data_IF_455515454159
#
_entry.id   IF_455515454159
#
_cell.length_a   1.000
_cell.length_b   1.000
_cell.length_c   1.000
_cell.angle_alpha   90.00
_cell.angle_beta   90.00
_cell.angle_gamma   90.00
#
_symmetry.space_group_name_H-M   'P 1'
#
loop_
_entity.id
_entity.type
_entity.pdbx_description
1 polymer ?
#
# COMPACT_ATOMS: atom_id res chain seq x y z
N UNK A 1 12.24 -6.25 -24.51
CA UNK A 1 11.05 -5.62 -24.19
C UNK A 1 10.76 -4.43 -23.79
N UNK A 2 9.33 -4.24 -23.96
CA UNK A 2 8.91 -2.97 -24.09
C UNK A 2 7.98 -2.78 -23.17
N UNK A 3 7.44 -3.40 -22.48
CA UNK A 3 7.29 -2.70 -21.24
C UNK A 3 7.26 -4.26 -20.16
N UNK A 4 7.54 -3.97 -18.66
CA UNK A 4 6.97 -5.58 -18.08
C UNK A 4 5.82 -4.89 -16.88
N UNK A 5 5.22 -5.80 -16.73
CA UNK A 5 3.68 -5.80 -15.83
C UNK A 5 3.61 -6.21 -14.65
N UNK A 6 3.26 -5.49 -13.83
CA UNK A 6 3.27 -6.59 -12.69
C UNK A 6 1.62 -6.01 -11.92
N UNK A 7 1.21 -7.01 -11.51
CA UNK A 7 -0.23 -6.93 -10.77
C UNK A 7 -0.76 -7.82 -9.80
N UNK A 8 -2.07 -7.52 -9.07
CA UNK A 8 -2.15 -8.99 -8.45
C UNK A 8 -2.43 -8.21 -6.90
N UNK A 9 -1.33 -7.66 -6.46
CA UNK A 9 -0.49 -7.25 -5.06
C UNK A 9 0.44 -6.16 -5.29
N UNK A 10 0.45 -5.47 -4.43
CA UNK A 10 1.58 -3.85 -4.03
C UNK A 10 3.05 -4.31 -4.13
N UNK A 11 3.55 -4.29 -5.20
CA UNK A 11 5.47 -4.74 -5.57
C UNK A 11 5.64 -3.59 -4.37
N UNK A 12 6.49 -4.43 -3.98
CA UNK A 12 7.49 -3.55 -2.90
C UNK A 12 8.37 -2.53 -3.06
N UNK A 13 8.48 -1.41 -2.88
CA UNK A 13 8.59 -0.14 -3.04
C UNK A 13 10.46 -0.68 -3.42
N UNK A 14 10.78 -0.97 -2.58
CA UNK A 14 12.45 -1.02 -3.12
C UNK A 14 12.33 -2.07 -4.36
N UNK A 15 11.87 -3.20 -4.50
CA UNK A 15 12.08 -4.07 -5.64
C UNK A 15 11.55 -3.45 -7.44
N UNK A 16 10.72 -2.77 -7.02
CA UNK A 16 9.94 -1.79 -7.98
C UNK A 16 11.21 -0.40 -8.17
N UNK A 17 11.59 0.20 -7.97
CA UNK A 17 12.88 1.23 -7.60
C UNK A 17 14.06 0.48 -8.43
N UNK A 18 14.42 -0.83 -7.97
CA UNK A 18 15.49 -1.12 -8.47
C UNK A 18 15.50 -1.85 -10.02
N UNK A 19 13.91 -2.68 -10.08
CA UNK A 19 13.75 -2.90 -11.64
C UNK A 19 13.82 -1.22 -12.55
N UNK A 20 12.97 -0.63 -12.17
CA UNK A 20 12.93 1.09 -12.60
C UNK A 20 14.26 1.37 -13.11
N UNK A 21 14.97 1.77 -11.91
CA UNK A 21 16.63 2.05 -12.47
C UNK A 21 17.66 1.37 -12.79
N UNK A 22 17.34 0.16 -13.03
CA UNK A 22 17.84 -0.86 -13.84
C UNK A 22 17.42 -0.68 -15.85
N UNK A 23 16.65 0.21 -16.25
CA UNK A 23 16.47 1.20 -17.37
C UNK A 23 14.80 -0.08 -17.46
N UNK A 24 14.19 -1.00 -16.85
CA UNK A 24 13.01 -1.42 -16.98
C UNK A 24 11.67 -0.99 -17.09
N UNK A 25 10.77 -0.30 -18.08
CA UNK A 25 10.04 0.39 -18.14
C UNK A 25 8.91 -0.46 -17.39
N UNK A 26 8.72 -0.39 -16.24
CA UNK A 26 8.22 -0.84 -15.10
C UNK A 26 6.22 -0.71 -15.03
N UNK A 27 5.47 -1.38 -15.43
CA UNK A 27 3.85 -0.92 -15.21
C UNK A 27 3.74 -1.45 -14.34
N UNK A 28 2.80 -1.20 -13.27
CA UNK A 28 1.52 -1.97 -12.06
C UNK A 28 0.70 -1.33 -12.71
N UNK A 29 -0.37 -2.63 -12.79
CA UNK A 29 -1.70 -2.58 -13.20
C UNK A 29 -2.51 -3.08 -12.16
N UNK A 30 -3.65 -2.30 -11.42
CA UNK A 30 -4.80 -2.41 -10.40
C UNK A 30 -5.69 -2.99 -10.91
N UNK A 31 -5.98 -4.11 -10.70
CA UNK A 31 -7.82 -4.62 -11.29
C UNK A 31 -8.06 -5.62 -9.82
N UNK A 32 -9.70 -6.00 -9.94
CA UNK A 32 -9.71 -7.01 -9.20
C UNK A 32 -10.70 -8.10 -10.40
N UNK A 33 -10.79 -9.10 -9.28
CA UNK A 33 -11.76 -10.22 -10.59
C UNK A 33 -12.97 -9.22 -9.88
N UNK A 34 -13.70 -8.45 -9.69
CA UNK A 34 -14.67 -8.25 -9.66
C UNK A 34 -15.12 -7.11 -10.32
N UNK A 35 -14.11 -6.01 -10.71
CA UNK A 35 -14.65 -5.18 -11.41
C UNK A 35 -13.47 -4.69 -12.81
N UNK A 36 -12.51 -6.05 -12.98
CA UNK A 36 -11.38 -6.54 -14.34
C UNK A 36 -10.02 -5.23 -14.23
N UNK A 37 -9.61 -4.53 -14.78
CA UNK A 37 -8.53 -3.67 -14.79
C UNK A 37 -8.82 -2.24 -14.70
N UNK A 38 -8.24 -1.42 -13.40
CA UNK A 38 -9.17 -0.52 -13.26
C UNK A 38 -7.98 0.94 -13.13
N UNK A 39 -6.63 0.49 -13.01
CA UNK A 39 -5.39 1.18 -12.66
C UNK A 39 -4.52 1.22 -13.35
N UNK A 40 -3.63 1.85 -14.11
CA UNK A 40 -2.43 2.14 -14.80
C UNK A 40 -1.88 3.15 -14.20
N UNK A 41 -0.68 3.38 -14.49
CA UNK A 41 0.69 4.75 -14.32
C UNK A 41 0.63 4.84 -15.49
N UNK A 42 -0.07 4.95 -16.14
CA UNK A 42 -0.59 5.65 -18.12
C UNK A 42 0.96 6.94 -17.69
N UNK A 43 2.05 7.22 -18.24
CA UNK A 43 3.16 7.77 -18.02
C UNK A 43 3.69 7.76 -19.05
N UNK A 44 5.00 8.65 -19.45
CA UNK A 44 6.12 8.54 -20.32
C UNK A 44 7.04 7.79 -19.15
N UNK A 45 7.29 6.18 -19.83
CA UNK A 45 7.70 5.24 -18.88
C UNK A 45 9.57 5.43 -18.87
N UNK A 46 10.38 6.24 -20.37
CA UNK A 46 11.44 6.38 -20.61
C UNK A 46 12.05 7.68 -19.20
N UNK A 47 10.71 8.65 -18.95
CA UNK A 47 11.60 9.73 -18.43
C UNK A 47 11.05 10.08 -17.17
N UNK A 48 9.53 9.35 -16.50
CA UNK A 48 9.36 8.93 -15.38
C UNK A 48 9.11 7.58 -15.10
N UNK A 49 10.14 7.84 -13.66
CA UNK A 49 10.37 6.48 -12.75
C UNK A 49 8.91 6.02 -12.05
N UNK A 50 8.11 7.01 -11.79
CA UNK A 50 7.07 7.08 -10.88
C UNK A 50 5.76 5.75 -11.60
N UNK A 51 6.74 4.43 -11.08
CA UNK A 51 5.78 3.48 -11.05
C UNK A 51 4.67 2.90 -10.73
N UNK A 52 4.98 3.35 -9.14
CA UNK A 52 3.55 3.33 -8.23
C UNK A 52 2.54 4.51 -8.21
N UNK A 53 2.49 5.34 -9.06
CA UNK A 53 1.71 6.31 -9.54
C UNK A 53 0.46 6.00 -10.28
N UNK A 54 -0.47 5.64 -9.90
CA UNK A 54 -1.46 4.88 -10.45
C UNK A 54 -2.31 6.25 -11.00
N UNK A 55 -3.01 5.38 -12.24
CA UNK A 55 -3.96 6.92 -12.63
C UNK A 55 -5.51 5.93 -13.36
N UNK A 56 -6.53 6.35 -12.95
CA UNK A 56 -7.69 5.95 -13.60
C UNK A 56 -7.50 6.19 -14.84
N UNK A 57 -7.74 4.13 -15.38
CA UNK A 57 -8.18 3.78 -16.96
C UNK A 57 -9.08 4.92 -17.61
N UNK A 58 -10.18 4.95 -16.64
CA UNK A 58 -11.72 5.47 -17.57
C UNK A 58 -11.34 6.73 -16.73
N UNK A 59 -13.02 7.55 -16.98
CA UNK A 59 -13.12 8.91 -16.39
C UNK A 59 -14.12 8.79 -15.36
N UNK A 60 -13.75 10.34 -14.25
CA UNK A 60 -15.02 10.28 -13.28
C UNK A 60 -16.13 9.80 -13.54
N UNK A 61 -17.00 9.30 -14.56
CA UNK A 61 -18.37 9.07 -14.49
C UNK A 61 -18.49 6.90 -14.26
N UNK A 62 -17.01 6.60 -14.67
CA UNK A 62 -17.02 5.13 -14.03
C UNK A 62 -15.99 4.81 -13.12
N UNK A 63 -15.48 5.56 -12.51
CA UNK A 63 -14.20 5.24 -11.43
C UNK A 63 -14.24 6.56 -10.74
N UNK A 64 -14.67 6.67 -9.73
CA UNK A 64 -14.22 7.86 -8.35
C UNK A 64 -13.70 7.45 -7.05
N UNK A 65 -13.19 8.04 -6.77
CA UNK A 65 -12.47 8.44 -5.19
C UNK A 65 -13.13 9.28 -4.24
N UNK A 66 -14.10 8.07 -3.52
CA UNK A 66 -14.51 8.80 -2.46
C UNK A 66 -14.08 9.50 -1.18
N UNK A 67 -14.58 10.56 -0.83
CA UNK A 67 -13.92 11.38 0.16
C UNK A 67 -14.17 10.39 1.46
N UNK A 68 -13.29 10.61 2.39
CA UNK A 68 -13.36 10.03 3.69
C UNK A 68 -12.52 11.13 4.31
N UNK A 69 -12.71 10.72 6.13
CA UNK A 69 -12.29 11.21 6.66
C UNK A 69 -11.10 11.54 7.28
N UNK A 70 -10.24 10.29 6.91
CA UNK A 70 -8.79 9.62 7.67
C UNK A 70 -8.06 10.88 6.24
N UNK A 71 -8.74 10.77 5.16
CA UNK A 71 -8.01 11.75 4.06
C UNK A 71 -7.48 10.96 3.23
N UNK A 72 -7.80 9.78 3.18
CA UNK A 72 -7.33 8.42 2.22
C UNK A 72 -8.64 8.08 1.48
N UNK A 73 -8.52 8.39 0.16
CA UNK A 73 -9.89 8.14 -0.76
C UNK A 73 -9.90 6.99 -0.80
N UNK A 74 -10.99 6.39 -0.99
CA UNK A 74 -11.55 5.09 -1.11
C UNK A 74 -11.86 4.61 -2.68
N UNK A 75 -11.49 3.74 -3.33
CA UNK A 75 -11.71 3.63 -5.15
C UNK A 75 -13.52 3.06 -4.94
N UNK A 76 -13.76 3.51 -5.86
CA UNK A 76 -15.69 3.17 -5.66
C UNK A 76 -15.55 3.36 -7.70
N UNK A 77 -16.24 2.13 -7.86
CA UNK A 77 -16.80 1.69 -9.13
C UNK A 77 -17.74 1.92 -9.32
N UNK A 78 -17.95 2.93 -10.60
CA UNK A 78 -19.54 3.38 -10.87
C UNK A 78 -20.30 2.15 -11.54
N UNK A 79 -21.71 2.56 -11.43
CA UNK A 79 -22.68 1.33 -12.23
C UNK A 79 -22.61 1.84 -14.22
N UNK A 80 -21.98 2.29 -14.79
CA UNK A 80 -21.56 2.55 -15.77
C UNK A 80 -20.23 1.67 -15.98
N UNK A 81 -19.41 0.94 -15.34
CA UNK A 81 -18.28 -0.16 -15.59
C UNK A 81 -19.54 -1.39 -15.96
N UNK A 82 -19.05 -1.64 -17.06
CA UNK A 82 -19.69 -2.88 -17.92
C UNK A 82 -19.44 -4.11 -17.26
N UNK A 83 -18.08 -4.01 -16.63
CA UNK A 83 -17.45 -5.20 -16.41
C UNK A 83 -17.19 -5.30 -14.79
N UNK A 84 -17.90 -5.22 -14.20
CA UNK A 84 -18.69 -4.86 -12.31
C UNK A 84 -19.39 -6.09 -11.69
N UNK A 85 -18.97 -7.20 -11.24
CA UNK A 85 -19.57 -7.99 -10.71
C UNK A 85 -20.48 -8.09 -9.48
N UNK A 86 -20.11 -7.43 -8.49
CA UNK A 86 -20.36 -7.02 -7.06
C UNK A 86 -20.88 -5.28 -7.13
N UNK A 87 -22.02 -4.77 -6.20
CA UNK A 87 -21.88 -3.91 -5.56
C UNK A 87 -22.14 -4.12 -4.04
N UNK A 88 -22.20 -2.76 -3.22
CA UNK A 88 -21.91 -2.56 -1.97
C UNK A 88 -22.67 -1.21 -1.48
N UNK A 89 -23.60 -0.42 -2.26
CA UNK A 89 -23.72 1.05 -1.96
C UNK A 89 -25.01 1.13 -2.50
N UNK A 90 -25.61 2.16 -2.20
CA UNK A 90 -27.41 2.12 -2.05
C UNK A 90 -27.41 3.02 -3.98
N UNK A 91 -26.23 3.29 -4.50
CA UNK A 91 -26.54 3.99 -5.82
C UNK A 91 -26.07 3.05 -6.69
N UNK A 92 -26.03 1.80 -6.42
CA UNK A 92 -25.79 0.85 -7.08
C UNK A 92 -23.88 1.02 -7.22
N UNK A 93 -23.49 1.58 -6.35
CA UNK A 93 -21.97 1.24 -7.01
C UNK A 93 -21.32 0.44 -6.08
N UNK A 94 -19.81 -0.27 -6.66
CA UNK A 94 -19.08 -0.71 -5.77
C UNK A 94 -18.01 0.35 -4.79
N UNK A 95 -17.78 0.08 -3.81
CA UNK A 95 -16.78 0.10 -3.09
C UNK A 95 -15.96 -0.40 -2.82
N UNK A 96 -14.49 -0.76 -3.03
CA UNK A 96 -13.81 -1.77 -3.34
C UNK A 96 -13.40 -2.05 -1.87
N UNK A 97 -12.99 -1.48 -1.01
CA UNK A 97 -12.15 -1.07 0.19
C UNK A 97 -11.16 -0.95 -0.18
N UNK A 98 -10.49 -0.55 -1.21
CA UNK A 98 -9.38 0.02 -1.42
C UNK A 98 -8.81 1.34 -1.56
N UNK A 99 -7.64 1.71 -0.68
CA UNK A 99 -7.52 3.24 -0.02
C UNK A 99 -6.29 3.73 -1.13
N UNK A 100 -6.09 4.74 -1.14
CA UNK A 100 -5.03 5.46 -2.12
C UNK A 100 -4.61 7.29 -1.55
N UNK A 101 -3.36 7.23 -1.61
CA UNK A 101 -2.99 8.56 -1.13
C UNK A 101 -2.85 9.65 -2.49
N UNK A 102 -3.41 11.05 -2.66
CA UNK A 102 -3.12 11.45 -3.50
C UNK A 102 -2.11 12.30 -3.58
N UNK A 103 -1.45 12.17 -4.98
CA UNK A 103 0.16 12.85 -5.41
C UNK A 103 -0.14 14.13 -5.14
N UNK A 104 0.52 15.28 -4.35
CA UNK A 104 0.43 16.35 -3.47
C UNK A 104 0.52 17.29 -5.19
N UNK A 105 1.71 17.17 -5.97
CA UNK A 105 1.83 17.79 -6.92
C UNK A 105 1.32 17.34 -8.62
N UNK A 106 0.90 16.10 -8.99
CA UNK A 106 0.57 15.54 -9.90
C UNK A 106 -1.03 14.84 -9.95
N UNK A 107 -1.55 16.03 -10.73
CA UNK A 107 -3.18 16.07 -10.85
C UNK A 107 -3.20 14.28 -11.34
N UNK A 108 -4.31 13.60 -10.81
CA UNK A 108 -4.77 12.34 -11.14
C UNK A 108 -4.08 11.31 -10.89
N UNK A 109 -3.11 11.52 -10.14
CA UNK A 109 -1.95 10.43 -9.64
C UNK A 109 -2.18 10.07 -8.61
N UNK A 110 -1.86 8.97 -8.29
CA UNK A 110 -2.27 8.40 -6.59
C UNK A 110 -1.30 6.86 -6.10
N UNK A 111 -1.22 7.10 -5.03
CA UNK A 111 -0.39 5.54 -4.63
C UNK A 111 -1.15 4.91 -3.94
N UNK A 112 -1.45 3.61 -4.01
CA UNK A 112 -2.20 2.64 -3.51
C UNK A 112 -1.50 2.67 -1.69
N UNK A 113 -2.68 2.81 -0.89
CA UNK A 113 -2.48 2.72 0.57
C UNK A 113 -2.64 1.39 1.14
N UNK A 114 -3.52 0.60 0.88
CA UNK A 114 -3.56 -0.72 1.26
C UNK A 114 -5.44 -0.62 1.39
N UNK A 115 -6.04 -1.91 2.24
CA UNK A 115 -7.61 -1.77 2.28
C UNK A 115 -7.93 -1.26 3.55
N UNK A 116 -9.16 -0.72 3.30
CA UNK A 116 -9.83 -0.22 4.53
C UNK A 116 -10.61 -1.45 5.39
N UNK A 117 -10.41 -2.44 5.07
CA UNK A 117 -11.19 -4.15 5.83
C UNK A 117 -9.83 -4.50 6.64
N UNK A 118 -8.61 -4.28 5.91
CA UNK A 118 -7.17 -4.72 6.44
C UNK A 118 -6.80 -3.48 7.92
N UNK A 119 -7.90 -2.65 8.03
CA UNK A 119 -6.96 -1.56 9.20
C UNK A 119 -7.25 -2.16 10.74
N UNK A 120 -6.57 -2.17 11.42
CA UNK A 120 -6.06 -2.35 12.61
C UNK A 120 -6.73 -1.39 13.42
N UNK A 121 -7.91 -1.72 14.55
CA UNK A 121 -8.95 -0.50 15.46
C UNK A 121 -7.70 -0.72 17.02
N UNK A 122 -7.20 -0.19 17.33
CA UNK A 122 -6.46 -0.02 18.12
C UNK A 122 -7.35 0.09 19.79
N UNK A 123 -7.27 -0.17 20.91
CA UNK A 123 -7.93 0.03 22.09
C UNK A 123 -8.31 1.65 22.18
N UNK A 124 -8.03 2.39 21.87
CA UNK A 124 -8.21 4.03 21.62
C UNK A 124 -9.02 4.13 20.63
N UNK A 125 -9.65 3.21 20.15
CA UNK A 125 -10.29 3.14 18.86
C UNK A 125 -9.54 4.12 17.25
N UNK A 126 -8.57 4.55 17.72
CA UNK A 126 -7.73 4.64 16.80
C UNK A 126 -7.57 3.54 15.52
N UNK A 127 -7.25 3.78 14.16
CA UNK A 127 -7.17 2.89 13.29
C UNK A 127 -5.39 2.72 12.71
N UNK A 128 -5.12 2.11 12.09
CA UNK A 128 -4.17 2.10 11.60
C UNK A 128 -3.66 1.30 10.49
N UNK A 129 -3.79 1.63 9.37
CA UNK A 129 -3.15 0.77 8.21
C UNK A 129 -1.62 -0.10 8.64
N UNK A 130 -1.82 -1.30 8.54
CA UNK A 130 -0.30 -2.07 8.48
C UNK A 130 0.62 -1.91 7.60
N UNK A 131 -0.07 -2.09 6.41
CA UNK A 131 0.84 -2.26 5.03
C UNK A 131 1.87 -1.22 4.97
N UNK A 132 1.50 0.13 4.68
CA UNK A 132 2.73 1.36 5.08
C UNK A 132 4.04 0.67 5.94
N UNK A 133 3.43 0.40 7.09
CA UNK A 133 4.89 -0.44 8.43
C UNK A 133 5.37 -1.54 8.19
N UNK A 134 4.74 -2.53 6.83
CA UNK A 134 5.23 -3.74 7.07
C UNK A 134 6.00 -3.10 5.71
N UNK A 135 5.68 -2.66 4.68
CA UNK A 135 6.24 -1.63 3.48
C UNK A 135 7.63 -1.61 4.19
N UNK A 136 7.58 -0.17 4.85
CA UNK A 136 8.81 0.57 5.10
C UNK A 136 9.93 -0.27 5.98
N UNK A 137 9.81 -1.09 6.95
CA UNK A 137 10.48 -1.80 7.32
C UNK A 137 11.14 -2.81 6.69
N UNK A 138 10.27 -3.78 5.75
CA UNK A 138 10.94 -4.55 5.03
C UNK A 138 11.94 -4.07 3.71
N UNK A 139 11.35 -2.92 3.40
CA UNK A 139 12.22 -2.27 2.32
C UNK A 139 13.69 -1.05 2.68
N UNK A 140 13.56 -0.66 4.18
CA UNK A 140 14.55 -0.70 4.83
C UNK A 140 15.36 -1.65 5.41
N UNK A 141 15.70 -2.77 5.41
CA UNK A 141 16.12 -3.78 6.09
C UNK A 141 16.28 -4.64 5.28
N UNK A 142 17.81 -5.33 5.24
CA UNK A 142 17.98 -6.08 4.00
C UNK A 142 17.86 -7.52 4.76
N UNK A 143 17.86 -7.62 6.05
CA UNK A 143 18.25 -8.67 7.03
C UNK A 143 16.20 -9.63 7.24
N UNK A 144 15.60 -8.70 6.77
CA UNK A 144 14.16 -9.36 6.89
C UNK A 144 13.62 -9.70 5.69
N UNK A 145 12.64 -10.97 6.04
CA UNK A 145 12.20 -11.95 4.74
C UNK A 145 10.96 -11.18 4.69
N UNK A 146 10.16 -10.88 5.67
CA UNK A 146 8.87 -10.21 5.75
C UNK A 146 8.56 -10.15 7.04
N UNK A 147 7.26 -8.69 7.21
CA UNK A 147 6.73 -8.19 8.44
C UNK A 147 5.39 -8.47 8.59
N UNK A 148 4.85 -8.79 9.61
CA UNK A 148 3.47 -8.77 9.64
C UNK A 148 3.04 -8.07 11.11
N UNK A 149 2.29 -6.77 10.57
CA UNK A 149 1.83 -5.95 11.96
C UNK A 149 0.46 -6.22 12.17
N UNK A 150 0.63 -6.79 13.49
CA UNK A 150 -0.85 -6.99 14.38
C UNK A 150 -1.49 -6.59 15.67
N UNK A 151 -2.60 -6.93 15.94
CA UNK A 151 -2.67 -5.34 17.36
C UNK A 151 -4.03 -4.78 17.65
N UNK A 152 -5.18 -5.72 17.27
CA UNK A 152 -6.83 -5.26 17.45
C UNK A 152 -6.83 -5.26 19.05
N UNK A 153 -7.56 -4.68 19.24
CA UNK A 153 -7.65 -4.02 20.93
C UNK A 153 -6.95 -3.73 21.61
N UNK A 154 -5.43 -3.40 21.29
CA UNK A 154 -4.37 -3.22 22.27
C UNK A 154 -3.93 -1.58 21.85
N UNK A 155 -3.67 -0.89 22.78
CA UNK A 155 -2.93 0.71 22.73
C UNK A 155 -2.12 0.94 21.73
N UNK A 156 -1.30 0.13 21.36
CA UNK A 156 -0.20 0.02 20.34
C UNK A 156 -0.19 -1.39 19.09
N UNK A 157 0.10 -0.84 18.23
CA UNK A 157 0.56 -2.22 17.73
C UNK A 157 1.91 -3.02 17.61
N UNK A 158 2.07 -4.68 17.31
CA UNK A 158 2.77 -5.43 17.42
C UNK A 158 3.45 -6.10 15.96
N UNK A 159 4.53 -6.23 16.31
CA UNK A 159 4.99 -6.75 14.49
C UNK A 159 5.45 -8.26 15.25
N UNK A 160 5.46 -9.26 13.76
CA UNK A 160 6.50 -10.21 13.68
C UNK A 160 7.42 -10.13 12.38
N UNK A 161 8.62 -10.55 13.00
CA UNK A 161 9.47 -10.21 11.84
C UNK A 161 10.24 -11.29 11.61
N UNK A 162 9.98 -11.58 10.27
CA UNK A 162 10.81 -13.29 9.81
C UNK A 162 12.21 -12.22 9.49
N UNK A 163 13.09 -12.96 9.31
CA UNK A 163 14.17 -13.03 9.47
C UNK A 163 14.91 -14.07 7.80
N UNK A 164 15.64 -13.27 7.17
CA UNK A 164 16.28 -14.19 6.46
C UNK A 164 17.46 -14.88 7.00
N UNK A 165 17.87 -14.94 8.18
CA UNK A 165 19.27 -15.08 8.53
C UNK A 165 18.73 -16.25 9.98
N UNK A 166 18.46 -17.23 9.80
CA UNK A 166 18.03 -18.48 10.66
C UNK A 166 18.83 -18.42 12.11
N UNK A 167 20.22 -18.95 11.92
CA UNK A 167 21.37 -18.71 12.68
C UNK A 167 21.28 -17.25 13.61
N UNK A 168 21.07 -16.32 13.13
CA UNK A 168 20.65 -15.00 14.45
C UNK A 168 20.09 -14.93 15.21
N UNK A 169 20.83 -14.72 16.37
CA UNK A 169 20.06 -15.08 17.50
C UNK A 169 18.93 -13.93 17.72
N UNK A 170 17.97 -13.84 18.29
CA UNK A 170 16.40 -13.15 17.78
C UNK A 170 17.06 -11.42 18.66
N UNK A 171 17.96 -11.83 19.93
CA UNK A 171 18.24 -11.01 20.91
C UNK A 171 19.17 -9.57 19.84
N UNK A 172 20.26 -9.86 19.12
CA UNK A 172 21.09 -9.74 18.37
C UNK A 172 20.08 -9.51 17.07
N UNK A 173 19.60 -9.91 16.03
CA UNK A 173 18.96 -9.48 15.13
C UNK A 173 17.99 -8.41 15.62
N UNK A 174 17.36 -8.25 16.54
CA UNK A 174 16.19 -7.01 17.47
C UNK A 174 17.22 -5.85 17.44
N UNK A 175 18.68 -6.08 18.26
CA UNK A 175 19.24 -4.68 18.63
C UNK A 175 20.08 -4.41 16.63
N UNK A 176 20.01 -4.80 15.99
CA UNK A 176 20.59 -4.63 14.71
C UNK A 176 19.13 -3.57 14.18
N UNK A 177 17.83 -4.35 14.22
CA UNK A 177 16.38 -3.81 13.31
C UNK A 177 16.24 -2.36 14.53
N UNK A 178 16.38 -2.29 15.76
CA UNK A 178 16.21 -1.18 16.43
C UNK A 178 16.10 -0.33 15.57
N UNK A 179 17.06 0.73 15.81
CA UNK A 179 17.68 2.16 15.23
C UNK A 179 16.93 2.28 13.84
N UNK A 180 16.19 0.91 12.71
CA UNK A 180 15.37 1.60 11.89
C UNK A 180 14.30 1.57 12.14
N UNK A 181 13.64 0.64 13.15
CA UNK A 181 12.12 1.19 13.88
C UNK A 181 12.15 2.37 14.36
N UNK A 182 13.04 2.84 15.30
CA UNK A 182 13.27 4.40 15.67
C UNK A 182 12.80 5.26 14.87
N UNK A 183 13.59 4.88 13.54
CA UNK A 183 13.57 6.08 12.53
C UNK A 183 11.61 6.30 12.10
N UNK A 184 11.48 4.48 11.91
CA UNK A 184 9.69 4.61 11.74
C UNK A 184 8.85 5.13 12.37
N UNK A 185 9.53 5.01 13.86
CA UNK A 185 8.83 5.43 14.81
C UNK A 185 8.32 7.24 14.78
N UNK A 186 9.89 7.67 14.97
CA UNK A 186 9.80 8.98 14.61
C UNK A 186 8.61 9.44 13.33
N UNK A 187 8.47 9.10 12.51
CA UNK A 187 7.84 9.83 11.30
C UNK A 187 6.43 9.07 11.55
N UNK A 188 6.21 8.38 12.65
CA UNK A 188 4.66 7.90 12.67
C UNK A 188 3.99 8.62 13.85
N UNK A 189 2.65 8.81 13.63
CA UNK A 189 1.71 9.07 14.84
C UNK A 189 1.82 8.09 16.20
N UNK A 190 1.73 8.71 17.43
CA UNK A 190 2.27 8.10 18.49
C UNK A 190 1.52 6.99 18.75
N UNK A 191 0.16 6.58 18.06
CA UNK A 191 -0.53 5.21 18.58
C UNK A 191 0.01 4.18 17.45
N UNK A 192 0.78 4.44 16.67
CA UNK A 192 1.29 3.71 15.42
C UNK A 192 2.39 3.02 15.34
N UNK A 193 3.22 3.24 16.92
CA UNK A 193 4.51 3.36 16.94
C UNK A 193 4.76 2.00 17.66
N UNK A 194 5.66 1.09 17.06
CA UNK A 194 5.98 -0.25 17.72
C UNK A 194 7.14 0.04 19.17
N UNK A 195 7.16 -0.65 19.96
CA UNK A 195 7.84 -0.47 21.24
C UNK A 195 8.64 -2.03 21.30
N UNK A 196 10.31 -2.07 22.25
CA UNK A 196 10.49 -2.88 22.43
C UNK A 196 9.82 -3.67 23.41
N UNK A 197 9.60 -5.16 23.45
CA UNK A 197 9.23 -5.93 24.78
C UNK A 197 10.86 -6.45 25.74
#
# INVERSE_FOLDING_TARGET
MDLVGVGGAPLPPIVGDTVVNSGVRLLSRMGSSECGFLMSPHREYRQDGGWQRLRAITGPDVLAFGSREDGLPELVVKRSRPLRLKTNREDGSYATADLFEPHPQIPNARRYHGRRDALIVLANEKKLGPSPIEDKLRSSNEMLQDVLVFGEGRNHPRALLFTKDMNLPDNEFLDRLWPGIERLNSLSPHHSRLSRL
#
